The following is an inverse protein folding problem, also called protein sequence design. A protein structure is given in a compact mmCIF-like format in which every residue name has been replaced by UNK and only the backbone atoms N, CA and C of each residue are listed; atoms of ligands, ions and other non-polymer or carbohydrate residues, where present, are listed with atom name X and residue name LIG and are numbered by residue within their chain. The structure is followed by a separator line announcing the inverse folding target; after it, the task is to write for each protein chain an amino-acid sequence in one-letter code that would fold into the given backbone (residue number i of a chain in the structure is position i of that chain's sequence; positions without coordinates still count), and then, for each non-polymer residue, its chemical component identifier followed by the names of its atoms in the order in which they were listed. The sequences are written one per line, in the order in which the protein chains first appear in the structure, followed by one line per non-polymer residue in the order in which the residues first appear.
data_IF_344539763096
#
_entry.id   IF_344539763096
#
_cell.length_a   1.000
_cell.length_b   1.000
_cell.length_c   1.000
_cell.angle_alpha   90.00
_cell.angle_beta   90.00
_cell.angle_gamma   90.00
#
_symmetry.space_group_name_H-M   'P 1'
#
loop_
_entity.id
_entity.type
_entity.pdbx_description
1 polymer ?
#
# COMPACT_ATOMS: atom_id res chain seq x y z
N UNK A 1 4.07 -11.74 -14.64
CA UNK A 1 4.10 -12.55 -12.78
C UNK A 1 2.56 -12.91 -12.32
N UNK A 2 1.43 -12.01 -13.05
CA UNK A 2 0.23 -12.58 -12.75
C UNK A 2 -0.43 -14.12 -13.38
N UNK A 3 0.10 -14.03 -14.74
CA UNK A 3 -0.50 -15.41 -15.43
C UNK A 3 0.63 -16.27 -15.21
N UNK A 4 1.64 -16.39 -14.29
CA UNK A 4 2.75 -17.52 -13.38
C UNK A 4 1.74 -17.85 -12.63
N UNK A 5 1.05 -16.84 -11.50
CA UNK A 5 0.57 -17.14 -10.20
C UNK A 5 -1.13 -17.80 -10.91
N UNK A 6 -1.74 -17.46 -11.91
CA UNK A 6 -2.66 -17.84 -12.38
C UNK A 6 -2.51 -19.80 -12.50
N UNK A 7 -1.28 -19.51 -13.41
CA UNK A 7 -1.04 -20.86 -13.75
C UNK A 7 -0.40 -21.68 -12.42
N UNK A 8 -0.10 -21.50 -11.69
CA UNK A 8 0.65 -22.03 -10.22
C UNK A 8 -0.61 -22.63 -9.33
N UNK A 9 -1.42 -21.39 -9.15
CA UNK A 9 -2.39 -21.74 -8.01
C UNK A 9 -3.90 -21.66 -8.94
N UNK A 10 -4.03 -21.85 -9.84
CA UNK A 10 -5.63 -22.35 -10.34
C UNK A 10 -5.43 -23.94 -10.57
N UNK A 11 -4.87 -24.27 -10.42
CA UNK A 11 -4.98 -25.76 -10.20
C UNK A 11 -4.14 -26.44 -8.62
N UNK A 12 -4.79 -27.75 -8.04
CA UNK A 12 -4.31 -28.21 -6.91
C UNK A 12 -2.60 -28.41 -6.97
N UNK A 13 -1.87 -28.51 -8.11
CA UNK A 13 -0.52 -29.06 -8.45
C UNK A 13 0.31 -28.51 -6.78
N UNK A 14 -0.11 -27.35 -6.71
CA UNK A 14 1.06 -26.37 -5.54
C UNK A 14 0.72 -27.22 -4.26
N UNK A 15 -0.26 -27.79 -4.05
CA UNK A 15 -1.09 -28.76 -2.91
C UNK A 15 0.42 -29.30 -2.17
N UNK A 16 0.86 -30.04 -3.52
CA UNK A 16 2.09 -31.14 -3.21
C UNK A 16 3.63 -30.62 -2.19
N UNK A 17 3.53 -29.13 -2.37
CA UNK A 17 4.65 -28.23 -1.57
C UNK A 17 4.38 -28.55 -0.14
N UNK A 18 3.09 -28.70 0.27
CA UNK A 18 2.65 -28.41 1.78
C UNK A 18 3.12 -29.58 2.47
N UNK A 19 4.26 -29.88 3.35
CA UNK A 19 4.32 -30.86 4.37
C UNK A 19 3.08 -31.88 4.20
N UNK A 20 3.81 -32.88 4.48
CA UNK A 20 2.76 -34.34 4.66
C UNK A 20 1.85 -33.73 5.35
N UNK A 21 2.72 -33.99 6.79
CA UNK A 21 2.13 -33.84 8.15
C UNK A 21 0.52 -33.29 8.16
N UNK A 22 0.68 -31.53 7.40
CA UNK A 22 -0.15 -30.80 7.57
C UNK A 22 -1.54 -31.26 6.23
N UNK A 23 -0.71 -32.12 5.73
CA UNK A 23 -2.25 -32.15 4.59
C UNK A 23 -2.70 -33.29 5.33
N UNK A 24 -2.63 -34.15 6.03
CA UNK A 24 -3.22 -35.32 7.09
C UNK A 24 -4.11 -34.50 7.85
N UNK A 25 -3.81 -33.20 8.27
CA UNK A 25 -5.19 -32.42 8.96
C UNK A 25 -5.90 -31.86 8.12
N UNK A 26 -6.15 -31.72 6.59
CA UNK A 26 -6.85 -31.12 5.68
C UNK A 26 -8.56 -31.67 6.12
N UNK A 27 -9.65 -31.29 6.02
CA UNK A 27 -11.02 -31.96 5.78
C UNK A 27 -10.87 -31.92 3.89
N UNK A 28 -12.27 -32.48 3.55
CA UNK A 28 -12.69 -33.22 2.48
C UNK A 28 -11.95 -32.58 1.29
N UNK A 29 -12.08 -31.00 1.25
CA UNK A 29 -12.08 -30.22 -0.26
C UNK A 29 -10.47 -29.53 -0.21
N UNK A 30 -10.10 -29.64 1.27
CA UNK A 30 -8.45 -28.90 1.49
C UNK A 30 -8.25 -27.25 1.29
N UNK A 31 -7.57 -26.67 1.12
CA UNK A 31 -6.99 -25.47 0.93
C UNK A 31 -7.28 -24.35 -0.30
N UNK A 32 -8.02 -24.17 -0.11
CA UNK A 32 -8.07 -22.73 -1.56
C UNK A 32 -7.44 -21.91 -1.88
N UNK A 33 -7.54 -21.09 -2.82
CA UNK A 33 -6.57 -19.99 -3.30
C UNK A 33 -8.07 -19.16 -3.48
N UNK A 34 -7.64 -18.17 -3.12
CA UNK A 34 -8.78 -16.34 -3.63
C UNK A 34 -7.37 -15.67 -4.51
N UNK A 35 -7.95 -15.12 -5.04
CA UNK A 35 -7.23 -14.05 -6.00
C UNK A 35 -8.54 -12.48 -5.62
N UNK A 36 -8.18 -12.32 -4.56
CA UNK A 36 -9.38 -10.83 -4.34
C UNK A 36 -8.62 -10.10 -3.73
N UNK A 37 -8.43 -8.84 -3.21
CA UNK A 37 -7.81 -7.41 -2.65
C UNK A 37 -7.55 -8.10 -1.40
N UNK A 38 -6.10 -7.60 -0.92
CA UNK A 38 -5.60 -7.52 0.65
C UNK A 38 -5.40 -6.10 0.92
N UNK A 39 -6.07 -5.84 2.31
CA UNK A 39 -5.91 -4.31 3.08
C UNK A 39 -4.62 -4.33 3.33
N UNK A 40 -3.69 -3.50 3.39
CA UNK A 40 -2.64 -3.50 4.09
C UNK A 40 -2.22 -2.29 4.98
N UNK A 41 -2.06 -2.43 6.39
CA UNK A 41 -1.68 -1.45 7.14
C UNK A 41 -1.42 -1.78 8.53
N UNK A 42 -0.47 -0.78 9.34
CA UNK A 42 -0.12 -0.55 10.71
C UNK A 42 -0.61 -1.30 11.66
N UNK A 43 -2.05 -1.24 12.18
CA UNK A 43 -2.84 -1.59 13.00
C UNK A 43 -3.64 -2.94 12.81
N UNK A 44 -2.66 -3.72 14.35
CA UNK A 44 -3.50 -4.87 14.38
C UNK A 44 -5.18 -5.23 14.96
N UNK A 45 -5.97 -5.44 13.86
CA UNK A 45 -7.54 -5.80 14.92
C UNK A 45 -7.44 -6.81 15.55
N UNK A 46 -7.33 -6.04 16.58
CA UNK A 46 -6.94 -7.33 17.90
C UNK A 46 -8.41 -7.17 18.84
N UNK A 47 -9.63 -5.79 18.49
CA UNK A 47 -10.87 -5.75 19.41
C UNK A 47 -11.97 -4.74 18.39
N UNK A 48 -13.21 -5.44 18.90
CA UNK A 48 -14.48 -4.91 18.34
C UNK A 48 -14.30 -3.73 18.21
N UNK A 49 -13.48 -3.14 18.02
CA UNK A 49 -13.92 -1.30 18.00
C UNK A 49 -14.22 -1.18 16.51
N UNK A 50 -15.22 -0.71 16.46
CA UNK A 50 -16.25 -0.36 15.24
C UNK A 50 -15.67 0.50 14.44
N UNK A 51 -14.65 1.54 14.68
CA UNK A 51 -14.21 2.68 13.52
C UNK A 51 -13.87 1.54 12.07
N UNK A 52 -12.51 1.34 12.59
CA UNK A 52 -11.55 0.76 11.63
C UNK A 52 -12.26 -0.34 10.96
N UNK A 53 -12.60 -1.38 11.43
CA UNK A 53 -14.28 -1.83 10.87
C UNK A 53 -14.87 -1.58 9.92
N UNK A 54 -15.69 -0.51 10.73
CA UNK A 54 -16.73 0.24 9.41
C UNK A 54 -15.80 0.64 8.63
N UNK A 55 -14.79 1.44 8.37
CA UNK A 55 -13.96 1.99 7.10
C UNK A 55 -13.93 1.40 6.21
N UNK A 56 -13.71 -0.12 6.74
CA UNK A 56 -12.93 -1.48 6.49
C UNK A 56 -14.39 -2.12 5.36
N UNK A 57 -14.93 -2.27 6.10
CA UNK A 57 -16.51 -2.84 5.45
C UNK A 57 -17.16 -1.79 4.60
N UNK A 58 -17.43 0.12 4.58
CA UNK A 58 -18.14 0.26 3.89
C UNK A 58 -16.70 1.13 2.42
N UNK A 59 -15.63 1.09 2.80
CA UNK A 59 -14.63 1.74 1.91
C UNK A 59 -13.84 0.18 1.13
N UNK A 60 -13.44 -0.69 1.49
CA UNK A 60 -13.15 -1.92 1.24
C UNK A 60 -13.94 -3.40 1.41
N UNK A 61 -15.17 -3.09 1.16
CA UNK A 61 -16.00 -4.61 1.37
C UNK A 61 -15.64 -5.46 0.17
N UNK A 62 -15.11 -5.45 -0.21
CA UNK A 62 -14.88 -6.13 -1.41
C UNK A 62 -13.21 -6.95 -1.46
N UNK A 63 -12.88 -6.42 -0.15
CA UNK A 63 -11.52 -7.34 0.54
C UNK A 63 -11.52 -8.50 0.96
N UNK A 64 -10.72 -9.49 0.70
CA UNK A 64 -10.75 -10.80 1.45
C UNK A 64 -9.97 -10.67 2.82
N UNK A 65 -9.08 -10.18 2.93
CA UNK A 65 -7.97 -10.34 4.10
C UNK A 65 -7.46 -9.31 4.39
N UNK A 66 -6.57 -8.43 5.58
CA UNK A 66 -6.30 -7.75 5.92
C UNK A 66 -4.79 -8.44 6.76
N UNK A 67 -3.89 -7.61 6.63
CA UNK A 67 -2.31 -8.04 7.16
C UNK A 67 -1.29 -6.59 7.20
N UNK A 68 -0.57 -6.78 7.63
CA UNK A 68 0.36 -5.68 8.24
C UNK A 68 1.57 -5.22 7.41
N UNK A 69 1.95 -5.97 6.67
CA UNK A 69 3.56 -5.60 6.26
C UNK A 69 3.68 -5.63 5.06
N UNK A 70 2.71 -5.94 4.10
CA UNK A 70 2.73 -5.44 2.55
C UNK A 70 2.78 -3.89 2.05
N UNK A 71 1.78 -3.47 2.99
CA UNK A 71 1.95 -1.80 2.53
C UNK A 71 3.14 -1.47 1.91
N UNK A 72 4.24 -1.56 3.04
CA UNK A 72 5.68 -0.51 2.64
C UNK A 72 6.43 -1.38 1.26
N UNK A 73 5.99 -2.61 0.98
CA UNK A 73 6.57 -3.26 0.42
C UNK A 73 5.56 -3.02 -1.28
N UNK A 74 4.97 -2.95 -1.41
CA UNK A 74 4.07 -2.24 -2.26
C UNK A 74 4.59 -1.25 -2.93
N UNK A 75 4.33 0.03 -1.95
CA UNK A 75 5.26 1.40 -2.01
C UNK A 75 6.60 1.77 -2.70
N UNK A 76 7.46 0.34 -2.57
CA UNK A 76 8.53 0.28 -3.17
C UNK A 76 8.76 -0.08 -4.43
N UNK A 77 7.74 -1.23 -4.40
CA UNK A 77 7.17 -1.48 -6.02
C UNK A 77 6.67 -0.17 -6.83
N UNK A 78 5.57 0.79 -6.42
CA UNK A 78 4.59 1.41 -7.19
C UNK A 78 6.01 2.50 -7.56
N UNK A 79 7.33 2.79 -6.86
CA UNK A 79 7.88 3.73 -7.05
C UNK A 79 9.25 2.93 -7.77
N UNK A 80 8.98 2.14 -8.40
CA UNK A 80 10.45 1.47 -8.86
C UNK A 80 9.50 0.29 -10.52
N UNK A 81 9.90 1.36 -11.64
CA UNK A 81 9.49 0.61 -12.91
C UNK A 81 9.60 -0.94 -12.95
N UNK A 82 10.87 -0.98 -12.52
CA UNK A 82 11.78 -3.05 -12.89
C UNK A 82 10.88 -3.62 -11.79
N UNK A 83 9.97 -3.25 -10.09
CA UNK A 83 10.06 -4.39 -9.54
C UNK A 83 8.79 -4.81 -9.43
N UNK A 84 8.46 -5.94 -10.00
CA UNK A 84 7.04 -6.21 -9.58
C UNK A 84 7.25 -7.39 -8.51
N UNK A 85 5.78 -6.89 -7.69
CA UNK A 85 5.29 -7.58 -6.46
C UNK A 85 4.23 -8.38 -6.65
N UNK A 86 4.44 -9.70 -5.72
CA UNK A 86 3.34 -10.48 -5.91
C UNK A 86 2.76 -10.54 -3.92
N UNK A 87 1.73 -10.39 -3.60
CA UNK A 87 1.66 -10.37 -2.46
C UNK A 87 0.79 -12.31 -2.00
N UNK A 88 1.70 -12.82 -1.76
CA UNK A 88 0.78 -14.05 -1.29
C UNK A 88 0.63 -14.45 0.35
N UNK A 89 -1.02 -14.68 0.90
CA UNK A 89 -1.23 -14.64 2.37
C UNK A 89 -1.78 -16.10 2.51
N UNK A 90 -1.41 -16.56 3.88
CA UNK A 90 -2.10 -17.88 4.10
C UNK A 90 -3.08 -17.06 5.42
N UNK A 91 -4.08 -17.25 5.37
CA UNK A 91 -5.35 -16.84 6.61
C UNK A 91 -4.83 -17.44 7.88
N UNK A 92 -4.39 -16.97 8.90
CA UNK A 92 -4.31 -16.96 10.42
C UNK A 92 -5.56 -17.55 11.16
N UNK A 93 -6.36 -16.23 11.12
CA UNK A 93 -7.62 -16.35 11.83
C UNK A 93 -8.62 -14.95 11.00
N UNK A 94 -9.84 -14.76 11.43
CA UNK A 94 -11.04 -13.97 10.71
C UNK A 94 -10.68 -13.01 11.40
N UNK A 95 -9.75 -11.90 12.09
CA UNK A 95 -9.73 -11.06 12.61
C UNK A 95 -10.41 -10.48 13.72
N UNK A 96 -11.15 -11.80 14.27
CA UNK A 96 -12.07 -11.18 15.54
C UNK A 96 -11.64 -11.57 16.82
N UNK A 97 -12.73 -10.94 18.00
CA UNK A 97 -12.43 -11.17 19.37
C UNK A 97 -11.86 -12.10 19.79
N UNK A 98 -11.66 -12.99 18.82
CA UNK A 98 -11.24 -14.56 19.18
C UNK A 98 -9.85 -15.19 19.02
N UNK A 99 -9.19 -13.89 18.68
CA UNK A 99 -7.59 -13.82 18.00
C UNK A 99 -6.39 -14.97 19.13
N UNK A 100 -6.87 -14.93 20.08
CA UNK A 100 -6.13 -15.65 21.54
C UNK A 100 -5.91 -16.85 21.52
N UNK A 101 -7.56 -17.49 21.20
CA UNK A 101 -7.44 -19.19 20.58
C UNK A 101 -7.11 -19.71 19.48
N UNK A 102 -6.85 -18.65 18.76
CA UNK A 102 -6.40 -19.30 17.04
C UNK A 102 -5.02 -19.67 17.30
N UNK A 103 -4.79 -18.19 17.86
CA UNK A 103 -3.20 -18.49 17.90
C UNK A 103 -2.84 -19.84 18.67
N UNK A 104 -2.86 -20.15 19.60
CA UNK A 104 -2.80 -21.64 20.36
C UNK A 104 -2.99 -22.50 19.74
N UNK A 105 -4.10 -22.24 18.60
CA UNK A 105 -3.87 -23.93 17.78
C UNK A 105 -2.81 -24.13 16.94
N UNK A 106 -2.11 -23.06 16.82
CA UNK A 106 -0.94 -23.37 15.65
C UNK A 106 -1.58 -22.85 14.10
N UNK A 107 -2.66 -21.86 14.35
CA UNK A 107 -2.97 -21.63 13.02
C UNK A 107 -2.48 -20.57 12.13
N UNK A 108 -1.32 -19.90 12.72
CA UNK A 108 -0.27 -19.26 11.83
C UNK A 108 0.68 -19.68 11.21
N UNK A 109 0.89 -21.36 12.20
CA UNK A 109 2.36 -21.95 11.31
C UNK A 109 1.78 -22.56 10.30
N UNK A 110 0.11 -22.97 9.91
CA UNK A 110 -0.29 -23.52 8.92
C UNK A 110 -0.75 -22.75 7.88
N UNK A 111 -0.94 -21.39 8.19
CA UNK A 111 -0.97 -20.49 7.09
C UNK A 111 0.15 -19.99 6.51
N UNK A 112 0.93 -19.90 7.26
CA UNK A 112 2.18 -19.51 6.51
C UNK A 112 2.90 -21.05 5.48
N UNK A 113 2.51 -22.08 6.12
CA UNK A 113 3.44 -23.21 5.55
C UNK A 113 2.68 -23.10 4.15
N UNK A 114 1.02 -23.33 4.44
CA UNK A 114 0.30 -22.62 2.54
C UNK A 114 0.68 -21.60 2.10
N UNK A 115 1.47 -19.99 2.88
CA UNK A 115 1.71 -19.53 1.74
C UNK A 115 2.84 -19.60 0.90
N UNK A 116 4.00 -20.38 1.72
CA UNK A 116 5.16 -20.53 1.00
C UNK A 116 5.12 -21.76 -0.02
N UNK A 117 4.00 -22.89 0.34
CA UNK A 117 3.60 -23.66 -0.77
C UNK A 117 3.46 -23.10 -2.10
N UNK A 118 2.46 -22.32 -1.84
CA UNK A 118 1.75 -21.72 -2.98
C UNK A 118 3.28 -20.85 -3.25
N UNK A 119 3.93 -19.85 -2.62
CA UNK A 119 5.18 -19.22 -3.32
C UNK A 119 6.26 -20.01 -3.98
N UNK A 120 5.87 -21.14 -3.52
CA UNK A 120 7.11 -22.46 -4.20
C UNK A 120 6.63 -22.65 -5.63
N UNK A 121 5.39 -22.92 -5.62
CA UNK A 121 4.55 -23.66 -6.72
C UNK A 121 4.78 -21.94 -7.98
N UNK A 122 4.81 -20.67 -7.61
CA UNK A 122 5.03 -19.61 -8.40
C UNK A 122 6.20 -19.32 -8.37
N UNK A 123 7.29 -19.45 -7.75
CA UNK A 123 8.56 -19.43 -8.32
C UNK A 123 9.41 -20.94 -8.98
N UNK A 124 8.60 -22.03 -8.86
CA UNK A 124 9.10 -22.86 -10.12
C UNK A 124 8.55 -22.43 -11.39
N UNK A 125 6.78 -22.25 -11.84
CA UNK A 125 6.34 -21.16 -12.96
C UNK A 125 7.27 -19.76 -13.16
N UNK A 126 7.88 -19.20 -12.55
CA UNK A 126 8.69 -17.45 -12.68
C UNK A 126 9.97 -17.85 -13.26
N UNK A 127 10.38 -19.36 -12.54
CA UNK A 127 11.91 -19.41 -13.37
C UNK A 127 12.06 -20.27 -14.69
N UNK A 128 13.40 -20.02 -15.88
CA UNK A 128 13.00 -20.06 -17.09
C UNK A 128 13.41 -21.68 -16.80
N UNK A 129 12.50 -22.12 -17.42
CA UNK A 129 13.09 -23.71 -17.77
C UNK A 129 14.62 -23.76 -17.95
N UNK A 130 15.08 -24.66 -17.13
CA UNK A 130 17.07 -24.61 -17.30
C UNK A 130 17.16 -25.64 -18.91
N UNK A 131 17.09 -24.61 -19.42
CA UNK A 131 18.03 -25.19 -20.65
C UNK A 131 19.78 -25.31 -20.32
N UNK A 132 20.02 -26.47 -20.29
CA UNK A 132 21.37 -26.87 -19.42
C UNK A 132 22.57 -25.72 -19.65
N UNK A 133 23.65 -25.83 -18.87
CA UNK A 133 24.89 -25.52 -19.16
C UNK A 133 25.41 -23.98 -18.80
N UNK A 134 26.53 -23.80 -18.15
CA UNK A 134 27.47 -22.82 -17.92
C UNK A 134 27.16 -22.22 -17.12
N UNK A 135 27.88 -21.83 -16.14
CA UNK A 135 28.06 -20.79 -15.05
C UNK A 135 28.70 -19.59 -15.61
N UNK A 136 27.68 -18.77 -15.23
CA UNK A 136 28.92 -17.44 -15.25
C UNK A 136 28.15 -16.76 -13.55
N UNK A 137 28.95 -16.12 -12.84
CA UNK A 137 28.88 -15.02 -11.38
C UNK A 137 28.55 -14.30 -12.28
N UNK A 138 28.00 -12.94 -12.21
CA UNK A 138 27.79 -11.89 -11.90
C UNK A 138 27.48 -10.85 -11.12
N UNK A 139 28.43 -10.73 -10.81
CA UNK A 139 28.41 -9.01 -9.73
C UNK A 139 27.36 -8.29 -9.61
N UNK A 140 27.16 -8.16 -7.94
CA UNK A 140 25.96 -7.01 -7.60
C UNK A 140 27.15 -5.97 -8.42
N UNK A 141 26.38 -5.51 -9.26
CA UNK A 141 26.56 -3.76 -9.91
C UNK A 141 25.54 -2.68 -9.13
N UNK A 142 25.97 -2.09 -7.85
CA UNK A 142 25.48 -0.59 -7.07
C UNK A 142 25.94 0.27 -8.20
N UNK A 143 24.82 0.81 -8.70
CA UNK A 143 24.64 1.53 -9.60
C UNK A 143 23.65 2.08 -9.79
N UNK A 144 22.91 3.02 -9.40
CA UNK A 144 22.70 4.60 -8.81
C UNK A 144 22.21 5.34 -9.22
N UNK A 145 21.01 6.37 -8.93
CA UNK A 145 20.66 7.25 -9.01
C UNK A 145 19.40 7.98 -8.06
N UNK A 146 19.40 8.45 -7.04
CA UNK A 146 18.66 9.22 -6.50
C UNK A 146 17.92 10.36 -7.47
N UNK A 147 16.90 10.07 -7.41
CA UNK A 147 16.07 10.24 -8.58
C UNK A 147 15.46 11.86 -8.07
N UNK A 148 16.16 12.93 -8.82
CA UNK A 148 15.54 14.20 -8.60
C UNK A 148 14.42 14.37 -8.78
N UNK A 149 13.76 15.00 -7.70
CA UNK A 149 12.12 15.57 -8.09
C UNK A 149 12.04 16.54 -8.41
N UNK A 150 11.44 16.55 -9.42
CA UNK A 150 11.10 18.25 -10.16
C UNK A 150 10.96 19.81 -9.74
N UNK A 151 12.13 20.40 -10.13
CA UNK A 151 12.48 21.17 -9.55
C UNK A 151 11.12 21.91 -8.38
N UNK A 152 9.88 22.07 -9.46
CA UNK A 152 9.08 22.50 -9.03
C UNK A 152 7.96 21.22 -7.94
N UNK A 153 8.67 20.13 -7.97
CA UNK A 153 7.86 19.79 -6.13
C UNK A 153 8.55 20.00 -5.04
N UNK A 154 9.96 20.33 -5.51
CA UNK A 154 10.65 20.78 -4.29
C UNK A 154 10.34 22.07 -3.74
N UNK A 155 9.77 23.13 -4.45
CA UNK A 155 9.45 24.40 -4.77
C UNK A 155 8.21 24.53 -3.73
N UNK A 156 6.85 23.54 -4.12
CA UNK A 156 5.79 23.40 -3.69
C UNK A 156 6.23 23.05 -2.28
N UNK A 157 6.72 21.63 -1.85
CA UNK A 157 6.86 21.24 -0.65
C UNK A 157 7.51 22.08 0.37
N UNK A 158 8.23 22.66 -0.13
CA UNK A 158 9.28 23.98 0.42
C UNK A 158 8.26 25.12 0.78
N UNK A 159 7.09 25.60 -0.08
CA UNK A 159 6.63 26.18 -0.01
C UNK A 159 5.21 26.00 1.37
N UNK A 160 5.04 25.13 0.95
CA UNK A 160 3.94 24.58 1.96
C UNK A 160 4.27 23.77 3.52
N UNK A 161 5.93 23.47 3.35
CA UNK A 161 6.70 23.56 4.68
C UNK A 161 6.64 25.30 5.47
N UNK A 162 6.77 26.11 4.83
CA UNK A 162 6.78 27.27 5.64
C UNK A 162 5.83 27.60 6.47
N UNK A 163 4.14 26.78 6.00
CA UNK A 163 3.40 27.34 7.39
C UNK A 163 3.93 26.42 8.27
N UNK A 164 3.38 27.04 9.66
CA UNK A 164 3.76 26.19 10.81
C UNK A 164 2.87 25.44 11.60
N UNK A 165 1.42 25.00 11.05
CA UNK A 165 0.59 24.12 11.46
C UNK A 165 0.87 23.11 10.35
N UNK A 166 1.72 23.25 9.21
CA UNK A 166 1.48 22.05 8.05
C UNK A 166 2.01 21.00 8.62
N UNK A 167 2.96 20.88 10.20
CA UNK A 167 3.93 19.72 10.68
C UNK A 167 2.63 19.21 11.67
N UNK A 168 1.15 19.68 11.77
CA UNK A 168 0.33 19.16 12.29
C UNK A 168 -0.27 18.01 11.56
N UNK A 169 -0.77 17.12 11.74
CA UNK A 169 -1.55 15.75 10.82
C UNK A 169 -3.16 16.01 10.98
N UNK A 170 -3.26 16.78 12.05
CA UNK A 170 -4.93 16.98 12.08
C UNK A 170 -5.14 18.44 10.93
N UNK A 171 -4.19 19.38 11.20
CA UNK A 171 -4.50 20.59 10.06
C UNK A 171 -4.09 19.97 8.35
N UNK A 172 -3.30 19.29 8.12
CA UNK A 172 -3.36 18.35 6.82
C UNK A 172 -3.88 17.78 6.58
N UNK A 173 -4.49 17.17 7.17
CA UNK A 173 -6.24 16.85 7.27
C UNK A 173 -7.26 17.20 7.03
N UNK A 174 -7.28 18.27 7.63
CA UNK A 174 -8.27 19.43 7.43
C UNK A 174 -8.24 20.26 5.93
N UNK A 175 -7.10 20.34 5.61
CA UNK A 175 -6.81 20.71 4.06
C UNK A 175 -7.24 19.72 3.24
N UNK A 176 -6.99 18.66 3.36
CA UNK A 176 -7.29 17.69 2.26
C UNK A 176 -9.10 17.96 2.27
N UNK A 177 -9.76 17.98 3.21
CA UNK A 177 -10.94 17.89 3.35
C UNK A 177 -11.75 19.03 2.77
N UNK A 178 -11.04 20.18 2.95
CA UNK A 178 -11.62 21.44 2.49
C UNK A 178 -11.31 21.48 0.53
N UNK A 179 -9.78 21.31 0.00
CA UNK A 179 -9.35 20.70 -1.06
C UNK A 179 -10.45 19.78 -1.89
N UNK A 180 -11.27 18.71 -1.30
CA UNK A 180 -12.00 17.86 -1.65
C UNK A 180 -13.38 18.37 -1.79
N UNK A 181 -13.87 19.71 -0.85
CA UNK A 181 -15.19 20.23 -0.73
C UNK A 181 -14.99 21.17 -2.04
N UNK A 182 -13.82 21.76 -2.30
CA UNK A 182 -13.90 22.58 -3.85
C UNK A 182 -13.57 22.45 -5.03
N UNK A 183 -13.06 20.92 -4.57
CA UNK A 183 -13.11 20.58 -6.01
C UNK A 183 -14.65 19.69 -6.45
N UNK A 184 -15.50 19.70 -5.87
CA UNK A 184 -16.48 19.38 -5.63
C UNK A 184 -16.73 17.26 -5.69
N UNK A 185 -15.69 17.37 -4.64
CA UNK A 185 -15.40 15.54 -4.83
C UNK A 185 -16.51 14.69 -3.65
N UNK A 186 -16.73 13.85 -3.58
CA UNK A 186 -17.53 13.12 -2.69
C UNK A 186 -17.26 13.33 -1.65
N UNK A 187 -15.75 13.36 -1.31
CA UNK A 187 -14.88 13.18 0.02
C UNK A 187 -13.32 14.32 -0.26
N UNK A 188 -12.98 13.90 0.69
CA UNK A 188 -11.25 14.55 0.94
C UNK A 188 -10.51 14.62 -0.18
N UNK A 189 -10.07 15.51 -0.50
CA UNK A 189 -8.76 14.95 -1.46
C UNK A 189 -7.79 14.09 -1.49
N UNK A 190 -7.58 12.96 -1.75
CA UNK A 190 -6.88 12.01 -1.34
C UNK A 190 -5.42 11.91 -2.04
N UNK A 191 -4.14 12.19 -0.77
CA UNK A 191 -2.73 11.58 -0.34
C UNK A 191 -2.78 10.62 0.68
N UNK A 192 -1.67 9.81 0.32
CA UNK A 192 -1.17 8.81 1.32
C UNK A 192 -1.33 9.57 2.24
N UNK A 193 -0.97 9.08 3.65
CA UNK A 193 -1.08 9.51 4.70
C UNK A 193 0.86 9.13 5.17
N UNK A 194 1.24 10.04 6.33
CA UNK A 194 2.11 9.89 6.83
C UNK A 194 2.37 10.63 8.05
N UNK A 195 2.91 10.31 8.93
CA UNK A 195 3.14 10.93 10.51
C UNK A 195 4.54 11.73 10.18
N UNK A 196 5.09 11.62 9.34
CA UNK A 196 6.21 12.58 9.13
C UNK A 196 5.88 13.38 7.99
N UNK A 197 5.50 15.10 8.63
CA UNK A 197 5.22 16.28 7.93
C UNK A 197 5.26 16.45 6.28
N UNK A 198 6.58 15.98 6.42
CA UNK A 198 7.78 16.73 5.22
C UNK A 198 7.39 15.63 4.02
N UNK A 199 6.97 14.38 4.41
CA UNK A 199 6.95 13.13 3.85
C UNK A 199 5.23 13.54 2.99
N UNK A 200 4.33 13.49 3.70
CA UNK A 200 2.70 13.70 3.41
C UNK A 200 2.58 14.44 3.10
N UNK A 201 3.65 16.05 2.91
CA UNK A 201 3.36 17.12 1.83
C UNK A 201 4.12 17.04 0.50
N UNK A 202 4.92 15.87 0.71
CA UNK A 202 5.48 15.52 -0.57
C UNK A 202 4.54 14.84 -1.73
N UNK A 203 4.07 13.83 -0.65
CA UNK A 203 2.53 12.82 -1.57
C UNK A 203 1.40 13.70 -2.02
N UNK A 204 1.20 15.17 -1.02
CA UNK A 204 -0.16 15.79 -1.20
C UNK A 204 0.21 16.48 -2.57
N UNK A 205 1.37 17.05 -2.55
CA UNK A 205 2.20 17.50 -3.73
C UNK A 205 1.80 16.54 -5.10
N UNK A 206 2.77 15.45 -4.73
CA UNK A 206 2.10 14.36 -5.71
C UNK A 206 0.92 13.98 -6.27
N UNK A 207 0.36 14.02 -5.59
CA UNK A 207 -0.91 13.57 -5.75
C UNK A 207 -1.83 14.77 -6.48
N UNK A 208 -1.43 15.99 -6.41
CA UNK A 208 -2.19 17.40 -6.86
C UNK A 208 -1.92 17.88 -8.07
N UNK A 209 -0.38 17.13 -8.20
CA UNK A 209 0.42 17.54 -9.48
C UNK A 209 -0.74 16.04 -10.62
N UNK A 210 -0.21 14.86 -10.01
CA UNK A 210 -1.31 13.99 -11.12
C UNK A 210 -2.67 13.53 -10.94
N UNK A 211 -3.41 14.65 -10.56
CA UNK A 211 -4.82 15.05 -10.77
C UNK A 211 -5.16 15.44 -11.99
N UNK A 212 -6.32 14.77 -12.41
CA UNK A 212 -7.01 15.30 -13.34
C UNK A 212 -6.69 15.96 -13.93
N UNK A 213 -7.03 17.27 -13.39
CA UNK A 213 -6.91 18.38 -13.77
C UNK A 213 -5.96 19.38 -12.43
N UNK A 214 -4.55 19.59 -13.06
CA UNK A 214 -3.64 19.70 -12.01
C UNK A 214 -3.60 21.36 -11.61
N UNK A 215 -3.95 22.33 -12.54
CA UNK A 215 -4.53 23.72 -12.24
C UNK A 215 -5.58 24.24 -11.22
N UNK A 216 -6.63 23.01 -11.38
CA UNK A 216 -8.00 22.82 -10.32
C UNK A 216 -7.33 22.73 -8.93
N UNK A 217 -6.76 21.22 -8.87
CA UNK A 217 -6.20 21.29 -7.45
C UNK A 217 -5.19 21.87 -6.61
N UNK A 218 -4.46 22.39 -7.45
CA UNK A 218 -3.62 23.78 -7.03
C UNK A 218 -4.35 25.16 -6.55
N UNK A 219 -5.46 25.27 -7.40
CA UNK A 219 -5.80 26.79 -6.98
C UNK A 219 -6.91 25.96 -5.91
N UNK A 220 -7.24 24.11 -5.48
CA UNK A 220 -8.31 24.14 -4.10
C UNK A 220 -7.19 24.21 -2.86
N UNK A 221 -5.94 23.80 -3.05
CA UNK A 221 -4.77 23.81 -2.01
C UNK A 221 -4.92 24.97 -1.45
N UNK A 222 -4.41 26.11 -2.59
CA UNK A 222 -4.40 27.41 -2.07
C UNK A 222 -5.63 28.32 -1.72
N UNK A 223 -7.24 28.16 -2.05
CA UNK A 223 -8.11 28.40 -1.34
C UNK A 223 -8.30 28.07 -0.21
N UNK A 224 -8.08 26.36 -0.09
CA UNK A 224 -8.23 25.81 1.59
C UNK A 224 -6.94 26.40 2.07
N UNK A 225 -6.08 27.04 2.15
CA UNK A 225 -4.76 27.63 2.86
C UNK A 225 -5.09 28.76 2.82
N UNK A 226 -5.77 29.66 2.57
CA UNK A 226 -5.74 30.96 2.30
C UNK A 226 -6.89 31.25 3.23
N UNK A 227 -8.18 30.02 3.63
CA UNK A 227 -9.37 30.03 4.21
C UNK A 227 -9.01 29.65 5.96
N UNK A 228 -7.78 28.97 5.96
CA UNK A 228 -7.34 28.11 7.01
C UNK A 228 -6.18 29.21 7.71
N UNK A 229 -5.40 30.13 7.34
CA UNK A 229 -4.14 31.09 7.36
C UNK A 229 -4.47 32.56 6.58
N UNK A 230 -5.46 32.99 6.61
CA UNK A 230 -5.76 34.22 5.44
C UNK A 230 -4.40 35.36 5.56
N UNK A 231 -3.75 35.47 6.67
CA UNK A 231 -2.55 36.24 7.28
C UNK A 231 -1.64 35.98 7.24
N UNK A 232 -1.35 34.85 6.49
CA UNK A 232 -0.08 33.98 6.49
C UNK A 232 0.89 34.38 5.77
N UNK A 233 1.90 34.60 5.78
CA UNK A 233 3.00 35.23 4.93
C UNK A 233 3.34 34.22 3.55
N UNK A 234 3.12 32.75 4.01
CA UNK A 234 3.70 31.35 3.25
C UNK A 234 2.60 31.47 2.48
N UNK A 235 1.39 32.44 2.23
CA UNK A 235 0.23 32.34 0.82
C UNK A 235 1.23 33.25 -0.19
N UNK A 236 2.21 34.07 -0.15
CA UNK A 236 3.17 34.52 -1.38
C UNK A 236 3.96 34.06 -1.98
N UNK A 237 4.12 32.71 -1.22
CA UNK A 237 4.91 31.79 -1.52
C UNK A 237 4.64 30.74 -2.75
N UNK A 238 3.25 30.73 -2.13
CA UNK A 238 2.26 29.65 -2.87
C UNK A 238 1.60 30.43 -4.26
N UNK A 239 1.32 31.68 -3.98
CA UNK A 239 1.20 32.35 -5.31
C UNK A 239 2.03 32.26 -6.49
N UNK A 240 2.97 32.89 -5.85
CA UNK A 240 4.35 32.25 -7.22
C UNK A 240 3.98 31.30 -8.06
N UNK A 241 4.12 29.89 -7.18
CA UNK A 241 3.95 28.71 -7.80
C UNK A 241 2.83 28.60 -8.45
N UNK A 242 1.85 29.60 -8.73
CA UNK A 242 0.49 29.31 -9.63
C UNK A 242 0.53 29.86 -11.20
N UNK A 243 1.45 30.28 -11.29
CA UNK A 243 1.54 30.23 -12.92
C UNK A 243 2.01 29.25 -13.51
#
# INVERSE_FOLDING_TARGET
MEQAAGIALCSESWRKWVPREMRATWQEDGPHVHFQPIIAGEVVLNSPVTPLRDQITFHYGDALAIEMESAGVARVADLSEDLRILTLRGISDHADANKSEADASGSQHRASAHAAAAAAAVACELLPETAGSGGSSLAVRSTGAIGEASATEVEWVRALMAFDDISRGDFRHSLLTDMGRILGLPRAFMATESSMARDHVREIVRRMNAYRDPPAARRALYAALEHARPDDGALEGLSRLMS
#
